data_IF_822439883502
#
_entry.id   IF_822439883502
#
_cell.length_a   1.000
_cell.length_b   1.000
_cell.length_c   1.000
_cell.angle_alpha   90.00
_cell.angle_beta   90.00
_cell.angle_gamma   90.00
#
_symmetry.space_group_name_H-M   'P 1'
#
loop_
_entity.id
_entity.type
_entity.pdbx_description
1 polymer ?
#
# COMPACT_ATOMS: atom_id res chain seq x y z
N UNK A 1 -2.47 39.01 16.28
CA UNK A 1 -2.55 37.80 16.61
C UNK A 1 -1.84 37.29 15.60
N UNK A 2 -0.24 36.94 14.83
CA UNK A 2 -0.10 36.51 13.99
C UNK A 2 -0.28 34.99 13.80
N UNK A 3 -1.35 34.51 12.12
CA UNK A 3 -1.56 33.42 12.07
C UNK A 3 0.05 32.66 11.80
N UNK A 4 0.23 31.72 12.50
CA UNK A 4 1.51 30.89 12.24
C UNK A 4 1.08 30.23 10.97
N UNK A 5 1.76 30.29 9.97
CA UNK A 5 1.53 29.11 9.13
C UNK A 5 1.53 27.80 9.15
N UNK A 6 0.28 27.31 8.13
CA UNK A 6 0.17 25.80 8.52
C UNK A 6 0.81 25.58 7.49
N UNK A 7 2.56 25.42 7.98
CA UNK A 7 3.15 24.19 7.42
C UNK A 7 3.05 23.15 8.49
N UNK A 8 2.37 22.04 8.29
CA UNK A 8 2.98 21.00 8.49
C UNK A 8 1.74 19.93 8.02
N UNK A 9 1.15 19.77 6.98
CA UNK A 9 0.58 18.63 6.01
C UNK A 9 1.33 17.72 5.20
N UNK A 10 2.25 16.91 5.31
CA UNK A 10 3.00 16.54 4.19
C UNK A 10 2.25 15.97 3.61
N UNK A 11 2.53 16.69 2.57
CA UNK A 11 1.47 16.49 0.90
C UNK A 11 2.17 15.70 0.01
N UNK A 12 3.20 14.34 0.64
CA UNK A 12 4.07 14.06 -0.72
C UNK A 12 3.92 12.16 -0.34
N UNK A 13 4.28 11.68 -0.89
CA UNK A 13 4.41 10.23 -0.83
C UNK A 13 5.39 9.99 0.23
N UNK A 14 4.69 8.80 0.56
CA UNK A 14 5.85 8.20 1.87
C UNK A 14 7.57 8.18 1.77
N UNK A 15 8.16 8.50 2.42
CA UNK A 15 9.94 8.13 2.11
C UNK A 15 9.89 6.32 2.34
N UNK A 16 10.45 5.85 1.26
CA UNK A 16 10.49 4.23 0.98
C UNK A 16 12.00 4.00 0.59
N UNK A 17 12.40 2.74 1.55
CA UNK A 17 13.84 2.54 1.40
C UNK A 17 13.68 0.79 1.15
N UNK A 18 14.16 0.19 -0.05
CA UNK A 18 14.61 -0.88 0.11
C UNK A 18 16.10 -1.13 -0.59
N UNK A 19 16.77 -2.25 0.45
CA UNK A 19 18.12 -2.90 0.83
C UNK A 19 18.67 -1.64 0.00
N UNK A 20 18.95 -0.82 1.12
CA UNK A 20 19.55 0.29 1.05
C UNK A 20 19.45 1.63 0.07
N UNK A 21 18.41 1.49 -1.43
CA UNK A 21 17.77 2.46 -2.39
C UNK A 21 16.69 3.14 -1.89
N UNK A 22 16.44 4.42 -1.67
CA UNK A 22 15.59 5.38 -1.47
C UNK A 22 15.14 5.14 -2.68
N UNK A 23 13.61 5.37 -2.63
CA UNK A 23 12.64 5.21 -4.10
C UNK A 23 12.49 6.62 -4.18
N UNK A 24 12.33 7.20 -5.17
CA UNK A 24 11.69 8.67 -5.59
C UNK A 24 10.39 8.54 -5.15
N UNK A 25 9.36 9.96 -5.28
CA UNK A 25 8.15 10.18 -5.08
C UNK A 25 7.04 9.59 -5.99
N UNK A 26 7.76 9.23 -7.72
CA UNK A 26 6.92 8.87 -8.35
C UNK A 26 7.12 7.17 -8.18
N UNK A 27 8.52 6.78 -7.62
CA UNK A 27 8.32 5.41 -7.16
C UNK A 27 7.61 4.83 -6.10
N UNK A 28 7.45 5.58 -5.27
CA UNK A 28 6.59 5.25 -4.17
C UNK A 28 5.13 5.43 -4.84
N UNK A 29 4.79 6.54 -5.19
CA UNK A 29 3.39 6.79 -5.91
C UNK A 29 3.14 5.23 -6.71
N UNK A 30 4.19 4.53 -7.47
CA UNK A 30 3.83 3.42 -8.39
C UNK A 30 4.02 2.19 -7.19
N UNK A 31 4.13 1.80 -6.29
CA UNK A 31 4.65 1.00 -5.44
C UNK A 31 2.94 0.82 -4.55
N UNK A 32 2.72 2.75 -4.31
CA UNK A 32 0.93 2.60 -3.35
C UNK A 32 0.22 2.19 -4.62
N UNK A 33 -0.31 2.42 -5.58
CA UNK A 33 -0.65 2.11 -6.72
C UNK A 33 -1.03 0.43 -7.24
N UNK A 34 0.25 -0.12 -7.03
CA UNK A 34 0.35 -1.44 -7.67
C UNK A 34 0.03 -2.37 -6.25
N UNK A 35 0.44 -1.99 -4.83
CA UNK A 35 -0.13 -2.52 -3.79
C UNK A 35 -1.87 -2.26 -3.60
N UNK A 36 -2.04 -1.40 -4.10
CA UNK A 36 -3.90 -1.38 -4.15
C UNK A 36 -4.25 -2.06 -5.22
N UNK A 37 -4.04 -1.89 -5.83
CA UNK A 37 -4.85 -2.77 -6.83
C UNK A 37 -4.29 -4.17 -6.58
N UNK A 38 -3.17 -4.24 -6.44
CA UNK A 38 -3.34 -6.23 -5.61
C UNK A 38 -4.01 -6.79 -4.76
N UNK A 39 -4.39 -5.68 -3.78
CA UNK A 39 -5.42 -5.72 -2.68
C UNK A 39 -6.84 -5.86 -3.14
N UNK A 40 -7.18 -4.87 -3.97
CA UNK A 40 -8.51 -5.40 -4.66
C UNK A 40 -8.73 -6.64 -5.41
N UNK A 41 -7.76 -6.81 -6.28
CA UNK A 41 -7.42 -8.41 -6.83
C UNK A 41 -8.27 -9.08 -5.95
N UNK A 42 -6.58 -9.06 -4.90
CA UNK A 42 -7.15 -10.41 -3.94
C UNK A 42 -9.13 -10.25 -2.66
N UNK A 43 -9.25 -9.35 -2.96
CA UNK A 43 -10.40 -9.46 -2.54
C UNK A 43 -11.95 -9.24 -3.30
N UNK A 44 -11.39 -9.86 -4.92
CA UNK A 44 -12.64 -9.66 -5.84
C UNK A 44 -12.64 -11.49 -5.56
N UNK A 45 -14.72 -11.61 -5.36
CA UNK A 45 -14.91 -12.98 -5.56
C UNK A 45 -14.30 -13.56 -4.23
N UNK A 46 -14.70 -14.77 -4.02
CA UNK A 46 -14.66 -15.69 -3.24
C UNK A 46 -13.41 -16.76 -3.55
N UNK A 47 -12.30 -16.50 -4.33
CA UNK A 47 -11.58 -17.26 -4.93
C UNK A 47 -10.50 -16.42 -5.89
N UNK A 48 -10.01 -14.97 -5.59
CA UNK A 48 -9.17 -14.77 -6.70
C UNK A 48 -7.94 -15.41 -7.16
N UNK A 49 -7.54 -16.46 -6.69
CA UNK A 49 -6.79 -17.39 -7.00
C UNK A 49 -6.42 -18.66 -7.49
N UNK A 50 -7.89 -18.99 -7.61
CA UNK A 50 -8.33 -20.22 -7.79
C UNK A 50 -9.15 -20.95 -6.94
N UNK A 51 -9.87 -22.03 -6.58
CA UNK A 51 -10.81 -22.56 -5.99
C UNK A 51 -10.69 -23.16 -4.91
N UNK A 52 -9.40 -23.95 -5.37
CA UNK A 52 -8.68 -24.96 -4.24
C UNK A 52 -8.35 -23.99 -2.90
N UNK A 53 -7.99 -24.81 -1.64
CA UNK A 53 -7.69 -24.35 -0.71
C UNK A 53 -6.64 -23.77 -0.69
N UNK A 54 -5.25 -24.12 -1.59
CA UNK A 54 -4.03 -23.28 -1.50
C UNK A 54 -4.55 -22.34 -2.21
N UNK A 55 -5.39 -21.77 -3.01
CA UNK A 55 -5.79 -20.48 -3.95
C UNK A 55 -6.35 -19.50 -3.12
N UNK A 56 -7.22 -20.15 -1.89
CA UNK A 56 -8.09 -19.16 -0.59
C UNK A 56 -6.95 -18.49 0.07
N UNK A 57 -6.36 -19.91 0.46
CA UNK A 57 -5.17 -19.66 1.71
C UNK A 57 -4.39 -18.09 1.43
N UNK A 58 -3.90 -18.56 0.45
CA UNK A 58 -2.48 -17.28 -0.50
C UNK A 58 -3.56 -16.03 -0.70
N UNK A 59 -4.44 -16.03 -1.02
CA UNK A 59 -5.55 -15.02 -1.30
C UNK A 59 -6.23 -14.33 0.06
N UNK A 60 -6.35 -14.85 1.14
CA UNK A 60 -6.43 -14.44 2.67
C UNK A 60 -4.58 -14.01 3.51
N UNK A 61 -3.88 -14.54 2.63
CA UNK A 61 -2.31 -14.08 3.29
C UNK A 61 -2.20 -12.77 2.85
N UNK A 62 -2.71 -12.99 1.41
CA UNK A 62 -1.93 -11.27 0.65
C UNK A 62 -2.65 -10.13 1.08
N UNK A 63 -4.01 -10.78 1.22
CA UNK A 63 -4.77 -9.67 1.63
C UNK A 63 -4.52 -9.11 3.30
N UNK A 64 -4.24 -9.78 4.12
CA UNK A 64 -3.29 -9.53 5.37
C UNK A 64 -2.26 -8.38 5.18
N UNK A 65 -1.71 -9.25 4.87
CA UNK A 65 0.01 -8.28 4.14
C UNK A 65 -0.48 -7.15 3.54
N UNK A 66 -1.04 -6.74 2.79
CA UNK A 66 -1.47 -5.89 1.74
C UNK A 66 -1.66 -4.66 2.56
N UNK A 67 -2.99 -4.95 3.50
CA UNK A 67 -3.83 -4.17 4.32
C UNK A 67 -2.48 -3.23 5.44
N UNK A 68 -1.47 -4.04 6.02
CA UNK A 68 -0.35 -3.44 6.87
C UNK A 68 0.45 -2.69 5.93
N UNK A 69 0.85 -2.92 4.81
CA UNK A 69 1.70 -2.11 3.90
C UNK A 69 0.72 -1.12 3.87
N UNK A 70 -0.06 -1.38 3.01
CA UNK A 70 -0.97 0.01 2.22
C UNK A 70 -1.22 1.10 3.96
N UNK A 71 -1.53 0.53 4.59
CA UNK A 71 -1.72 1.39 6.33
C UNK A 71 -0.32 1.75 6.42
N UNK A 72 0.72 1.41 6.43
CA UNK A 72 2.14 2.28 6.76
C UNK A 72 2.43 3.21 5.47
N UNK A 73 2.16 2.93 4.01
CA UNK A 73 1.98 3.58 2.84
C UNK A 73 1.25 4.58 2.81
N UNK A 74 0.01 4.48 3.26
CA UNK A 74 -1.16 5.73 3.29
C UNK A 74 -1.26 6.57 4.85
N UNK A 75 -0.83 6.54 5.61
CA UNK A 75 -0.95 7.07 7.33
C UNK A 75 -0.08 8.52 7.14
N UNK A 76 -0.38 8.98 5.71
CA UNK A 76 0.08 10.24 5.76
C UNK A 76 -0.77 11.72 5.87
#
# INVERSE_FOLDING_TARGET
MSGEPLELRMSGEPQIEINGTKLSEGQAMALRVACTSFFQKMSEGDSPLGPDELGRRMAALYRERLREVLWLISAA
#
